data_IF_908917165085
#
_entry.id   IF_908917165085
#
_cell.length_a   1.000
_cell.length_b   1.000
_cell.length_c   1.000
_cell.angle_alpha   90.00
_cell.angle_beta   90.00
_cell.angle_gamma   90.00
#
_symmetry.space_group_name_H-M   'P 1'
#
loop_
_entity.id
_entity.type
_entity.pdbx_description
1 polymer ?
#
# COMPACT_ATOMS: atom_id res chain seq x y z
N UNK A 1 2.90 -9.51 -28.28
CA UNK A 1 1.80 -10.66 -27.20
C UNK A 1 2.36 -10.72 -25.77
N UNK A 2 3.54 -10.39 -25.64
CA UNK A 2 4.90 -10.33 -24.56
C UNK A 2 4.45 -8.84 -23.53
N UNK A 3 4.36 -7.76 -24.41
CA UNK A 3 3.95 -6.61 -24.24
C UNK A 3 2.21 -6.51 -23.26
N UNK A 4 1.58 -7.01 -24.11
CA UNK A 4 0.10 -6.94 -23.86
C UNK A 4 -0.19 -8.03 -22.31
N UNK A 5 0.76 -9.01 -22.22
CA UNK A 5 0.48 -9.77 -21.06
C UNK A 5 1.50 -8.57 -19.46
N UNK A 6 2.46 -7.92 -19.78
CA UNK A 6 3.30 -7.40 -19.00
C UNK A 6 2.45 -6.51 -18.41
N UNK A 7 1.56 -5.43 -19.73
CA UNK A 7 0.83 -4.28 -19.15
C UNK A 7 -0.41 -5.67 -18.16
N UNK A 8 -1.35 -6.78 -18.48
CA UNK A 8 -1.90 -7.18 -17.23
C UNK A 8 -1.63 -7.42 -15.89
N UNK A 9 -0.66 -8.02 -16.12
CA UNK A 9 0.21 -8.23 -14.78
C UNK A 9 0.56 -7.00 -14.07
N UNK A 10 1.03 -6.01 -14.40
CA UNK A 10 1.35 -4.32 -13.33
C UNK A 10 -0.05 -3.97 -13.46
N UNK A 11 -1.51 -4.06 -14.25
CA UNK A 11 -2.64 -3.61 -13.69
C UNK A 11 -3.18 -4.47 -12.53
N UNK A 12 -3.09 -6.13 -12.88
CA UNK A 12 -3.24 -6.91 -11.53
C UNK A 12 -3.04 -6.99 -10.96
N UNK A 13 -1.72 -6.74 -10.09
CA UNK A 13 -0.83 -6.43 -9.36
C UNK A 13 -1.49 -5.11 -8.49
N UNK A 14 -1.37 -3.69 -9.67
CA UNK A 14 -2.07 -2.56 -8.79
C UNK A 14 -3.30 -3.09 -8.24
N UNK A 15 -4.22 -3.26 -8.90
CA UNK A 15 -5.81 -3.91 -8.41
C UNK A 15 -5.47 -4.90 -7.10
N UNK A 16 -4.85 -5.94 -7.32
CA UNK A 16 -4.96 -6.77 -6.41
C UNK A 16 -4.52 -6.21 -4.99
N UNK A 17 -3.30 -5.18 -5.23
CA UNK A 17 -2.55 -4.48 -4.15
C UNK A 17 -3.54 -3.22 -3.57
N UNK A 18 -4.03 -2.40 -4.21
CA UNK A 18 -5.08 -1.94 -3.79
C UNK A 18 -6.54 -2.61 -2.89
N UNK A 19 -7.16 -3.63 -3.62
CA UNK A 19 -8.10 -4.54 -2.62
C UNK A 19 -7.17 -4.71 -1.52
N UNK A 20 -6.50 -5.24 -1.33
CA UNK A 20 -5.63 -6.11 0.16
C UNK A 20 -5.67 -5.09 1.07
N UNK A 21 -5.44 -3.56 0.38
CA UNK A 21 -5.03 -2.08 1.67
C UNK A 21 -6.57 -2.27 1.81
N UNK A 22 -7.52 -2.42 0.77
CA UNK A 22 -8.83 -1.76 1.51
C UNK A 22 -9.67 -2.37 2.06
N UNK A 23 -9.33 -4.11 2.06
CA UNK A 23 -10.03 -5.35 2.86
C UNK A 23 -9.14 -5.04 4.31
N UNK A 24 -7.93 -4.68 4.13
CA UNK A 24 -7.30 -3.97 5.74
C UNK A 24 -8.16 -3.66 6.58
N UNK A 25 -8.26 -2.35 5.79
CA UNK A 25 -8.69 -1.30 6.47
C UNK A 25 -10.19 -1.35 6.67
N UNK A 26 -11.26 -2.10 5.94
CA UNK A 26 -12.42 -2.56 6.52
C UNK A 26 -12.71 -3.21 7.42
N UNK A 27 -11.49 -3.94 7.67
CA UNK A 27 -11.42 -5.05 8.92
C UNK A 27 -11.19 -4.69 9.93
N UNK A 28 -10.46 -2.93 10.13
CA UNK A 28 -10.28 -2.43 11.12
C UNK A 28 -10.93 -1.49 11.33
N UNK A 29 -12.40 -1.82 10.96
CA UNK A 29 -13.70 -0.42 11.07
C UNK A 29 -13.15 1.05 10.98
N UNK A 30 -12.54 1.22 9.95
CA UNK A 30 -12.21 2.34 9.59
C UNK A 30 -13.31 3.20 8.56
N UNK A 31 -14.26 4.12 8.96
CA UNK A 31 -15.05 4.65 8.35
C UNK A 31 -14.46 5.03 7.25
N UNK A 32 -15.59 4.44 6.11
CA UNK A 32 -15.31 4.89 4.94
C UNK A 32 -14.68 6.87 4.34
N UNK A 33 -15.67 7.20 5.34
CA UNK A 33 -15.01 9.12 4.65
C UNK A 33 -13.29 8.72 5.44
N UNK A 34 -12.94 8.01 6.09
CA UNK A 34 -11.20 8.18 6.77
C UNK A 34 -10.12 7.66 5.42
N UNK A 35 -10.90 6.77 4.35
CA UNK A 35 -10.24 5.81 3.54
C UNK A 35 -9.93 6.25 2.47
N UNK A 36 -10.63 7.91 2.17
CA UNK A 36 -10.13 8.86 1.53
C UNK A 36 -9.68 9.77 1.38
N UNK A 37 -9.71 10.17 3.11
CA UNK A 37 -9.66 11.88 3.52
C UNK A 37 -8.04 11.36 4.40
N UNK A 38 -7.56 9.81 5.08
CA UNK A 38 -6.30 10.11 5.48
C UNK A 38 -5.52 9.03 4.05
N UNK A 39 -4.56 10.33 4.01
CA UNK A 39 -3.07 9.64 3.37
C UNK A 39 -2.51 8.69 4.18
N UNK A 40 -1.77 7.80 3.65
CA UNK A 40 -1.14 6.49 4.01
C UNK A 40 -0.30 6.88 4.98
N UNK A 41 -0.14 6.78 6.33
CA UNK A 41 0.71 6.91 7.30
C UNK A 41 0.69 5.57 7.82
N UNK A 42 2.35 5.86 8.40
CA UNK A 42 2.91 4.59 9.44
C UNK A 42 1.40 4.54 10.86
N UNK A 43 1.33 3.47 10.86
CA UNK A 43 0.22 3.63 12.36
C UNK A 43 1.02 3.55 13.65
N UNK A 44 2.10 3.74 14.21
CA UNK A 44 3.24 3.84 15.05
C UNK A 44 3.59 5.31 14.88
N UNK A 45 4.33 5.70 14.02
CA UNK A 45 4.68 7.11 13.79
C UNK A 45 4.09 8.39 13.33
N UNK A 46 3.27 8.12 12.88
CA UNK A 46 1.93 9.06 12.22
C UNK A 46 3.02 9.61 10.98
N UNK A 47 3.98 9.04 10.36
CA UNK A 47 4.64 9.67 9.07
C UNK A 47 4.07 9.33 7.87
N UNK A 48 3.65 10.28 6.95
CA UNK A 48 3.11 10.10 5.61
C UNK A 48 4.04 9.06 4.75
N UNK A 49 3.55 7.97 4.22
CA UNK A 49 3.84 7.58 3.54
C UNK A 49 4.44 7.76 2.02
N UNK A 50 5.39 8.00 1.44
CA UNK A 50 5.85 8.78 0.63
C UNK A 50 5.57 7.59 -0.52
N UNK A 51 4.73 8.09 -2.11
CA UNK A 51 4.64 7.33 -3.08
C UNK A 51 5.30 5.73 -3.72
N UNK A 52 6.68 6.02 -2.89
CA UNK A 52 7.32 4.87 -3.14
C UNK A 52 7.30 3.93 -2.17
N UNK A 53 6.90 4.14 -1.38
CA UNK A 53 6.02 3.00 0.16
C UNK A 53 4.90 2.40 -0.59
N UNK A 54 4.21 2.94 -1.13
CA UNK A 54 3.11 2.77 -2.37
C UNK A 54 3.13 1.92 -3.34
N UNK A 55 4.41 2.02 -3.65
CA UNK A 55 4.34 0.94 -4.93
C UNK A 55 4.30 -0.66 -4.18
N UNK A 56 3.55 -1.48 -4.94
CA UNK A 56 3.19 -2.75 -4.80
C UNK A 56 4.20 -3.54 -4.75
N UNK A 57 5.05 -3.42 -5.19
CA UNK A 57 6.39 -4.68 -5.18
C UNK A 57 7.61 -3.91 -4.86
N UNK A 58 7.97 -2.92 -5.56
CA UNK A 58 9.06 -1.70 -4.88
C UNK A 58 9.24 -1.48 -3.83
N UNK A 59 7.95 -0.90 -3.17
CA UNK A 59 7.81 -0.31 -2.11
C UNK A 59 7.95 -1.17 -0.69
N UNK A 60 7.21 -2.57 -1.06
CA UNK A 60 7.57 -3.80 -0.19
C UNK A 60 8.90 -3.78 -0.60
N UNK A 61 9.85 -4.16 -1.26
CA UNK A 61 10.97 -5.14 -1.22
C UNK A 61 12.39 -3.39 -0.63
N UNK A 62 12.15 -2.52 -1.00
CA UNK A 62 12.91 -1.79 -0.40
C UNK A 62 12.60 -1.42 1.29
N UNK A 63 11.49 -1.14 1.62
CA UNK A 63 10.89 -0.89 3.20
C UNK A 63 11.16 -2.25 3.79
N UNK A 64 10.93 -3.35 3.23
CA UNK A 64 10.56 -4.95 3.11
C UNK A 64 9.60 -5.23 4.18
N UNK A 65 8.62 -4.60 3.90
CA UNK A 65 7.53 -4.10 5.00
C UNK A 65 7.59 -3.51 6.25
N UNK A 66 8.25 -2.26 6.46
CA UNK A 66 8.50 -1.44 7.20
C UNK A 66 8.77 -0.26 7.15
N UNK A 67 8.39 0.86 8.34
CA UNK A 67 8.24 1.64 7.88
C UNK A 67 9.86 2.76 8.12
N UNK A 68 10.28 3.40 7.24
CA UNK A 68 11.87 3.62 6.91
C UNK A 68 12.09 4.82 7.99
N UNK A 69 11.36 4.80 8.72
CA UNK A 69 11.30 6.46 9.83
C UNK A 69 11.49 5.28 11.56
N UNK A 70 10.62 4.34 11.60
CA UNK A 70 10.09 3.79 13.22
C UNK A 70 10.58 2.43 13.19
N UNK A 71 11.08 1.62 11.59
CA UNK A 71 11.16 0.53 11.62
C UNK A 71 9.91 -0.40 11.90
N UNK A 72 9.22 0.40 12.69
CA UNK A 72 7.97 -0.34 13.05
C UNK A 72 7.11 -1.81 11.59
N UNK A 73 6.66 -2.66 11.33
CA UNK A 73 5.79 -2.88 10.42
C UNK A 73 4.89 -2.15 9.98
N UNK A 74 4.92 -2.16 8.96
CA UNK A 74 3.65 -1.40 8.02
C UNK A 74 2.69 -1.99 7.65
N UNK A 75 1.46 -2.26 8.30
CA UNK A 75 0.13 -2.87 8.44
C UNK A 75 -0.83 -1.96 7.81
#
# INVERSE_FOLDING_TARGET
>A
MIIFYICIFFIGAALASFINATLYRIEKEFKWKALLTQNSHCEECEHPLSWIDLLPVLGFLINKGRCRYCNSKVN
#
